data_IF_911242934479
#
_entry.id   IF_911242934479
#
_cell.length_a   1.000
_cell.length_b   1.000
_cell.length_c   1.000
_cell.angle_alpha   90.00
_cell.angle_beta   90.00
_cell.angle_gamma   90.00
#
_symmetry.space_group_name_H-M   'P 1'
#
loop_
_entity.id
_entity.type
_entity.pdbx_description
1 polymer ?
#
# COMPACT_ATOMS: atom_id res chain seq x y z
N UNK A 1 -23.34 -1.98 -31.64
CA UNK A 1 -22.10 -1.68 -30.58
C UNK A 1 -22.53 -2.52 -29.47
N UNK A 2 -21.41 -3.24 -29.34
CA UNK A 2 -21.73 -4.06 -28.24
C UNK A 2 -20.98 -3.44 -26.85
N UNK A 3 -21.45 -3.24 -26.04
CA UNK A 3 -20.49 -2.78 -24.30
C UNK A 3 -19.36 -3.95 -24.23
N UNK A 4 -18.25 -3.21 -24.16
CA UNK A 4 -17.29 -4.22 -23.64
C UNK A 4 -17.36 -4.01 -22.06
N UNK A 5 -17.20 -4.54 -21.30
CA UNK A 5 -17.12 -4.51 -19.79
C UNK A 5 -15.19 -4.55 -19.43
N UNK A 6 -15.09 -3.16 -19.20
CA UNK A 6 -13.40 -3.05 -18.84
C UNK A 6 -13.07 -2.78 -17.09
N UNK A 7 -12.16 -3.50 -16.25
CA UNK A 7 -11.74 -3.19 -15.43
C UNK A 7 -10.92 -2.08 -15.04
N UNK A 8 -11.46 -1.30 -14.51
CA UNK A 8 -10.80 0.19 -14.38
C UNK A 8 -10.32 0.39 -13.01
N UNK A 9 -10.37 -0.29 -12.11
CA UNK A 9 -9.70 -0.50 -10.75
C UNK A 9 -9.89 -1.68 -10.08
N UNK A 10 -9.07 -2.20 -9.47
CA UNK A 10 -9.18 -3.27 -8.35
C UNK A 10 -8.86 -2.91 -6.93
N UNK A 11 -9.64 -3.11 -6.12
CA UNK A 11 -8.89 -2.43 -4.72
C UNK A 11 -8.99 -3.88 -3.67
N UNK A 12 -8.19 -4.18 -3.09
CA UNK A 12 -8.00 -5.73 -2.09
C UNK A 12 -7.31 -4.77 -0.85
N UNK A 13 -7.70 -5.83 0.06
CA UNK A 13 -7.06 -5.27 1.65
C UNK A 13 -6.81 -6.77 1.96
N UNK A 14 -5.84 -6.60 2.98
CA UNK A 14 -5.30 -8.05 3.96
C UNK A 14 -4.84 -6.69 5.07
N UNK A 15 -4.02 -7.98 5.93
CA UNK A 15 -4.02 -7.67 7.48
C UNK A 15 -2.73 -8.36 7.42
N UNK A 16 -1.88 -7.47 8.25
CA UNK A 16 -0.08 -8.32 8.84
C UNK A 16 -0.29 -9.42 9.81
N UNK A 17 -1.55 -9.09 10.69
CA UNK A 17 -1.85 -10.04 11.98
C UNK A 17 -1.01 -8.95 13.25
N UNK A 18 -0.07 -8.08 12.84
CA UNK A 18 0.39 -7.06 13.80
C UNK A 18 -0.01 -5.38 14.18
N UNK A 19 0.32 -5.02 15.41
CA UNK A 19 -0.02 -3.46 15.34
C UNK A 19 1.23 -2.68 15.01
N UNK A 20 0.91 -1.60 14.43
CA UNK A 20 2.13 -0.84 13.46
C UNK A 20 2.20 0.63 14.16
N UNK A 21 3.51 0.97 14.77
CA UNK A 21 3.86 2.50 15.42
C UNK A 21 4.12 3.61 13.60
N UNK A 22 2.79 3.98 13.76
CA UNK A 22 3.03 4.65 11.89
C UNK A 22 3.95 6.27 11.85
N UNK A 23 4.54 6.47 13.05
CA UNK A 23 5.07 7.17 13.67
C UNK A 23 6.31 6.74 13.05
N UNK A 24 6.99 5.37 13.62
CA UNK A 24 8.09 4.66 13.59
C UNK A 24 8.41 4.56 11.66
N UNK A 25 7.00 4.02 11.19
CA UNK A 25 6.74 3.47 9.93
C UNK A 25 7.20 5.02 8.82
N UNK A 26 6.81 5.74 9.05
CA UNK A 26 6.41 7.50 8.40
C UNK A 26 8.19 7.89 8.66
N UNK A 27 8.86 7.90 9.25
CA UNK A 27 10.15 8.43 9.51
C UNK A 27 11.46 7.28 9.45
N UNK A 28 10.34 5.61 9.21
CA UNK A 28 12.22 5.02 9.07
C UNK A 28 12.72 5.37 7.57
N UNK A 29 14.00 5.36 7.85
CA UNK A 29 15.03 5.61 6.66
C UNK A 29 14.93 4.70 5.77
N UNK A 30 15.00 3.18 6.43
CA UNK A 30 15.06 1.99 5.52
C UNK A 30 13.64 1.83 4.69
N UNK A 31 12.45 2.45 4.87
CA UNK A 31 11.82 1.77 4.72
C UNK A 31 11.54 3.15 3.21
N UNK A 32 11.93 4.48 3.35
CA UNK A 32 11.95 5.53 2.71
C UNK A 32 12.85 5.29 1.72
N UNK A 33 14.02 4.55 1.93
CA UNK A 33 15.12 4.32 1.06
C UNK A 33 14.79 3.17 0.14
N UNK A 34 13.82 2.36 0.27
CA UNK A 34 13.64 1.47 -0.82
C UNK A 34 13.49 1.55 -2.06
N UNK A 35 13.52 0.72 -3.05
CA UNK A 35 14.00 1.47 -4.59
C UNK A 35 12.41 1.20 -4.85
N UNK A 36 11.50 0.35 -4.32
CA UNK A 36 10.19 0.29 -4.44
C UNK A 36 9.12 1.16 -4.10
N UNK A 37 9.53 2.00 -3.36
CA UNK A 37 8.78 2.79 -2.30
C UNK A 37 9.23 4.43 -2.98
N UNK A 38 8.00 5.02 -3.78
CA UNK A 38 8.43 5.85 -3.82
C UNK A 38 7.76 7.15 -2.62
N UNK A 39 7.23 7.11 -1.99
CA UNK A 39 6.90 7.82 -0.79
C UNK A 39 5.90 7.58 0.28
N UNK A 40 6.34 8.00 1.50
CA UNK A 40 5.40 6.85 2.57
C UNK A 40 5.17 8.54 3.57
N UNK A 41 4.05 8.77 3.33
CA UNK A 41 3.55 10.32 4.51
C UNK A 41 1.92 9.57 5.61
N UNK A 42 2.70 10.18 6.64
CA UNK A 42 1.61 10.19 7.49
C UNK A 42 0.22 11.02 7.58
N UNK A 43 -1.12 10.72 7.10
CA UNK A 43 -1.97 11.57 6.98
C UNK A 43 -2.50 11.50 8.45
N UNK A 44 -2.60 13.06 8.35
CA UNK A 44 -2.88 13.74 9.92
C UNK A 44 -4.66 13.60 10.11
N UNK A 45 -5.59 13.07 9.25
CA UNK A 45 -6.67 12.96 9.72
C UNK A 45 -7.07 12.03 10.75
N UNK A 46 -8.14 11.87 11.08
CA UNK A 46 -9.01 11.31 12.14
C UNK A 46 -8.81 9.75 12.07
N UNK A 47 -7.76 8.51 12.60
CA UNK A 47 -7.45 7.43 12.80
C UNK A 47 -5.91 7.65 12.74
N UNK A 48 -5.36 7.73 12.05
CA UNK A 48 -4.10 8.17 11.60
C UNK A 48 -3.47 6.94 10.64
N UNK A 49 -2.92 7.83 9.15
CA UNK A 49 -2.91 6.17 8.12
C UNK A 49 -1.57 6.40 7.69
N UNK A 50 -1.00 5.33 7.31
CA UNK A 50 0.54 5.52 6.38
C UNK A 50 -0.50 5.65 5.21
N UNK A 51 0.11 6.53 4.27
CA UNK A 51 -0.28 6.64 2.60
C UNK A 51 0.86 6.12 2.07
N UNK A 52 1.17 4.61 1.35
CA UNK A 52 2.75 4.54 1.08
C UNK A 52 2.61 4.24 -0.47
N UNK A 53 2.84 4.99 -1.51
CA UNK A 53 3.43 5.06 -2.88
C UNK A 53 4.64 4.12 -3.65
N UNK A 54 4.14 2.81 -4.10
CA UNK A 54 5.35 2.00 -5.02
C UNK A 54 5.74 3.27 -6.10
N UNK A 55 6.65 2.83 -6.80
CA UNK A 55 7.77 3.52 -7.21
C UNK A 55 7.30 3.25 -9.39
N UNK A 56 7.07 2.05 -9.25
CA UNK A 56 7.42 1.08 -10.96
C UNK A 56 5.50 1.46 -10.97
N UNK A 57 4.26 1.29 -10.11
CA UNK A 57 3.36 0.88 -10.22
C UNK A 57 2.38 1.85 -9.46
N UNK A 58 1.13 2.32 -10.25
CA UNK A 58 0.23 3.53 -9.55
C UNK A 58 -0.63 2.75 -8.07
N UNK A 59 -0.18 1.49 -7.93
CA UNK A 59 -0.71 1.42 -6.42
C UNK A 59 -0.50 2.34 -5.17
N UNK A 60 -1.49 2.68 -4.88
CA UNK A 60 -1.34 3.35 -3.30
C UNK A 60 -2.01 2.13 -2.01
N UNK A 61 -0.74 2.08 -1.06
CA UNK A 61 -0.90 1.72 0.07
C UNK A 61 -1.81 2.28 1.03
N UNK A 62 -2.57 1.76 1.73
CA UNK A 62 -3.57 3.04 3.05
C UNK A 62 -3.39 2.19 4.22
N UNK A 63 -2.16 2.48 5.05
CA UNK A 63 -1.73 1.21 6.46
C UNK A 63 -2.37 2.01 7.39
N UNK A 64 -3.44 1.00 8.69
CA UNK A 64 -3.63 1.45 10.04
C UNK A 64 -2.87 1.03 10.99
N UNK A 65 -2.71 1.62 12.11
CA UNK A 65 -2.04 1.18 13.12
C UNK A 65 -2.15 -0.61 13.63
N UNK A 66 -3.78 -1.04 12.91
CA UNK A 66 -3.94 -2.70 13.44
C UNK A 66 -3.48 -3.51 12.26
N UNK A 67 -2.59 -2.56 11.15
CA UNK A 67 -1.91 -3.47 10.32
C UNK A 67 -2.57 -4.22 9.23
N UNK A 68 -3.69 -3.48 8.80
CA UNK A 68 -4.65 -3.77 7.97
C UNK A 68 -4.89 -2.89 6.93
N UNK A 69 -4.38 -3.25 5.76
CA UNK A 69 -3.94 -2.81 4.13
C UNK A 69 -4.92 -2.36 3.50
N UNK A 70 -5.42 -1.30 2.79
CA UNK A 70 -5.65 -1.09 1.74
C UNK A 70 -5.17 -1.24 0.50
N UNK A 71 -5.01 -1.64 -0.50
CA UNK A 71 -4.47 -1.78 -1.92
C UNK A 71 -5.44 -1.07 -2.79
N UNK A 72 -5.09 -0.04 -3.77
CA UNK A 72 -6.32 0.36 -4.87
C UNK A 72 -5.37 1.08 -6.11
N UNK A 73 -5.38 1.16 -7.06
CA UNK A 73 -5.17 1.93 -8.13
C UNK A 73 -4.39 0.52 -9.50
N UNK A 74 -4.82 -0.56 -8.98
CA UNK A 74 -4.19 -1.79 -9.96
C UNK A 74 -5.38 -1.88 -11.10
N UNK A 75 -5.31 -2.27 -12.36
CA UNK A 75 -5.84 -2.24 -13.46
C UNK A 75 -5.88 -3.69 -14.12
N UNK A 76 -5.04 -4.65 -13.22
CA UNK A 76 -4.96 -6.04 -13.49
C UNK A 76 -4.95 -6.64 -12.30
N UNK A 77 -5.08 -8.26 -12.26
CA UNK A 77 -5.04 -9.10 -11.21
C UNK A 77 -3.49 -8.89 -10.80
N UNK A 78 -2.66 -8.88 -11.63
CA UNK A 78 -0.91 -9.24 -12.05
C UNK A 78 -0.56 -8.41 -11.51
N UNK A 79 -1.14 -6.73 -11.61
CA UNK A 79 -0.41 -5.38 -10.25
C UNK A 79 -1.00 -5.42 -9.17
N UNK A 80 -2.17 -5.80 -9.09
CA UNK A 80 -2.74 -6.18 -7.87
C UNK A 80 -1.80 -7.19 -6.74
N UNK A 81 -1.08 -8.25 -7.62
CA UNK A 81 -0.49 -9.10 -6.86
C UNK A 81 1.03 -8.93 -6.82
N UNK A 82 1.98 -7.88 -7.55
CA UNK A 82 3.05 -7.94 -7.24
C UNK A 82 2.88 -6.73 -6.61
N UNK A 83 1.79 -5.25 -6.39
CA UNK A 83 1.62 -4.56 -5.13
C UNK A 83 1.50 -5.23 -4.01
N UNK A 84 0.87 -6.09 -3.88
CA UNK A 84 0.65 -6.66 -2.27
C UNK A 84 1.39 -7.86 -2.24
N UNK A 85 2.39 -8.47 -3.09
CA UNK A 85 3.90 -8.86 -2.20
C UNK A 85 4.96 -7.93 -2.28
N UNK A 86 5.40 -6.67 -2.85
CA UNK A 86 5.89 -5.81 -2.65
C UNK A 86 5.48 -5.14 -1.19
N UNK A 87 4.33 -4.66 -0.95
CA UNK A 87 3.48 -4.18 0.28
C UNK A 87 3.74 -5.30 1.68
N UNK A 88 3.79 -6.78 1.41
CA UNK A 88 4.24 -7.63 2.50
C UNK A 88 5.51 -7.59 2.86
N UNK A 89 6.51 -7.48 1.11
CA UNK A 89 8.13 -7.42 1.79
C UNK A 89 8.64 -6.16 2.59
N UNK A 90 7.64 -4.85 2.23
CA UNK A 90 8.42 -4.02 3.07
C UNK A 90 7.76 -4.02 4.66
N UNK A 91 6.88 -4.52 5.03
CA UNK A 91 6.09 -4.84 6.36
C UNK A 91 6.33 -5.97 6.97
N UNK A 92 7.55 -6.96 6.54
CA UNK A 92 8.01 -8.12 7.17
C UNK A 92 9.20 -7.61 8.50
N UNK A 93 10.11 -7.02 7.85
CA UNK A 93 10.81 -6.33 8.76
C UNK A 93 10.77 -5.33 10.09
N UNK A 94 9.34 -5.20 9.79
CA UNK A 94 9.19 -3.52 10.50
C UNK A 94 7.96 -4.49 12.07
#
# INVERSE_FOLDING_TARGET
>A
MGSSVEIVNIVSSTNLGKELDLEAVANSYEINELDEVASVELNQESGRRILMRLDSIEPLGIISRKGSFIITGSHSFGELNEATETFKRVFREV
#
